data_IF_216187836724
#
_entry.id   IF_216187836724
#
_cell.length_a   1.000
_cell.length_b   1.000
_cell.length_c   1.000
_cell.angle_alpha   90.00
_cell.angle_beta   90.00
_cell.angle_gamma   90.00
#
_symmetry.space_group_name_H-M   'P 1'
#
loop_
_entity.id
_entity.type
_entity.pdbx_description
1 polymer ?
#
# COMPACT_ATOMS: atom_id res chain seq x y z
N UNK A 1 7.50 22.14 -51.88
CA UNK A 1 6.23 22.71 -50.90
C UNK A 1 5.19 22.21 -51.08
N UNK A 2 4.97 21.74 -49.66
CA UNK A 2 3.80 20.95 -49.17
C UNK A 2 2.70 22.30 -48.82
N UNK A 3 1.39 22.95 -49.78
CA UNK A 3 0.26 23.44 -49.34
C UNK A 3 -0.15 22.82 -48.23
N UNK A 4 -0.52 22.79 -46.72
CA UNK A 4 -1.10 22.50 -46.49
C UNK A 4 -2.59 22.87 -46.72
N UNK A 5 -3.55 21.86 -46.86
CA UNK A 5 -5.20 21.33 -46.86
C UNK A 5 -6.10 22.92 -45.68
N UNK A 6 -7.20 22.93 -45.70
CA UNK A 6 -8.06 23.55 -44.84
C UNK A 6 -8.05 22.73 -43.52
N UNK A 7 -7.52 22.50 -42.27
CA UNK A 7 -7.93 21.49 -41.37
C UNK A 7 -9.23 21.22 -40.75
N UNK A 8 -9.56 20.01 -41.11
CA UNK A 8 -11.40 19.56 -40.22
C UNK A 8 -11.63 19.66 -39.23
N UNK A 9 -12.95 19.81 -38.84
CA UNK A 9 -13.54 20.05 -37.67
C UNK A 9 -14.46 19.05 -37.54
N UNK A 10 -14.46 18.73 -36.01
CA UNK A 10 -15.45 17.85 -35.18
C UNK A 10 -16.93 18.79 -35.29
N UNK A 11 -17.28 18.13 -36.61
CA UNK A 11 -19.20 18.05 -36.39
C UNK A 11 -20.04 17.39 -35.75
N UNK A 12 -19.57 16.39 -34.91
CA UNK A 12 -20.32 15.70 -33.90
C UNK A 12 -19.91 14.68 -32.94
N UNK A 13 -20.19 13.87 -32.10
CA UNK A 13 -19.60 13.03 -31.44
C UNK A 13 -20.69 12.31 -30.93
N UNK A 14 -20.81 10.88 -31.66
CA UNK A 14 -21.33 9.79 -31.25
C UNK A 14 -21.10 8.78 -30.64
N UNK A 15 -20.64 8.87 -29.28
CA UNK A 15 -20.35 7.64 -28.23
C UNK A 15 -21.28 7.31 -27.78
N UNK A 16 -21.86 6.46 -27.74
CA UNK A 16 -22.53 5.20 -27.14
C UNK A 16 -21.36 4.37 -26.35
N UNK A 17 -22.24 3.64 -25.13
CA UNK A 17 -21.54 2.87 -24.26
C UNK A 17 -23.11 1.75 -23.94
N UNK A 18 -22.59 0.67 -24.26
CA UNK A 18 -23.92 -0.11 -23.99
C UNK A 18 -23.50 -1.44 -23.15
N UNK A 19 -24.20 -2.22 -22.35
CA UNK A 19 -24.41 -3.04 -21.63
C UNK A 19 -24.41 -2.58 -20.06
N UNK A 20 -23.60 -3.58 -18.72
CA UNK A 20 -23.64 -3.40 -17.66
C UNK A 20 -22.44 -1.74 -17.35
N UNK A 21 -21.80 -1.29 -18.39
CA UNK A 21 -20.94 0.00 -17.65
C UNK A 21 -21.48 1.27 -18.31
N UNK A 22 -22.87 1.03 -18.83
CA UNK A 22 -23.73 2.29 -19.41
C UNK A 22 -24.39 3.30 -17.89
N UNK A 23 -24.40 2.40 -17.07
CA UNK A 23 -25.07 2.54 -15.47
C UNK A 23 -23.75 3.60 -15.10
N UNK A 24 -22.71 2.78 -15.21
CA UNK A 24 -21.39 3.27 -14.44
C UNK A 24 -20.82 3.94 -14.36
N UNK A 25 -20.68 5.30 -13.18
CA UNK A 25 -20.79 6.88 -13.37
C UNK A 25 -19.15 6.93 -13.72
N UNK A 26 -18.24 5.79 -13.92
CA UNK A 26 -16.74 6.16 -14.13
C UNK A 26 -17.00 6.77 -16.15
N UNK A 27 -17.43 5.66 -16.34
CA UNK A 27 -17.81 5.78 -17.97
C UNK A 27 -18.63 6.75 -18.20
N UNK A 28 -19.69 7.44 -17.53
CA UNK A 28 -20.23 8.39 -17.96
C UNK A 28 -19.42 9.62 -17.65
N UNK A 29 -18.59 9.64 -16.74
CA UNK A 29 -18.01 10.77 -16.47
C UNK A 29 -16.74 10.94 -17.59
N UNK A 30 -16.14 9.89 -18.53
CA UNK A 30 -15.52 10.15 -19.74
C UNK A 30 -16.07 11.08 -20.67
N UNK A 31 -17.37 11.27 -21.07
CA UNK A 31 -18.32 12.28 -21.72
C UNK A 31 -17.52 13.75 -21.94
N UNK A 32 -17.02 13.66 -20.27
CA UNK A 32 -16.38 15.12 -19.84
C UNK A 32 -15.25 15.41 -21.00
N UNK A 33 -14.79 14.12 -21.19
CA UNK A 33 -13.02 14.39 -22.27
C UNK A 33 -13.53 14.34 -23.76
N UNK A 34 -14.54 14.19 -24.30
CA UNK A 34 -15.48 14.11 -25.69
C UNK A 34 -14.97 15.64 -26.32
N UNK A 35 -14.06 15.78 -27.72
CA UNK A 35 -13.95 16.89 -28.14
C UNK A 35 -15.38 18.18 -28.53
N UNK A 36 -15.40 19.41 -28.17
CA UNK A 36 -16.04 19.78 -28.72
C UNK A 36 -16.48 20.03 -29.96
N UNK A 37 -17.58 20.27 -30.67
CA UNK A 37 -18.26 20.67 -31.71
C UNK A 37 -17.32 21.82 -32.12
N UNK A 38 -16.23 21.84 -33.37
CA UNK A 38 -15.03 23.18 -33.76
C UNK A 38 -14.16 23.14 -33.62
N UNK A 39 -13.93 22.58 -32.46
CA UNK A 39 -12.69 21.91 -32.90
C UNK A 39 -11.84 20.82 -33.66
N UNK A 40 -10.28 21.34 -33.65
CA UNK A 40 -9.77 20.86 -34.89
C UNK A 40 -9.99 19.24 -34.56
N UNK A 41 -9.58 18.49 -35.55
CA UNK A 41 -9.27 16.84 -35.33
C UNK A 41 -8.09 16.20 -35.34
N UNK A 42 -8.22 15.77 -34.31
CA UNK A 42 -6.69 15.56 -33.55
C UNK A 42 -7.34 13.65 -33.32
N UNK A 43 -6.36 12.83 -34.26
CA UNK A 43 -6.45 11.88 -34.54
C UNK A 43 -5.86 10.77 -33.34
N UNK A 44 -4.93 11.35 -32.52
CA UNK A 44 -4.78 11.05 -31.56
C UNK A 44 -5.73 11.40 -30.12
N UNK A 45 -6.08 12.35 -30.31
CA UNK A 45 -7.60 12.80 -29.59
C UNK A 45 -8.36 11.52 -29.30
N UNK A 46 -8.34 10.89 -30.32
CA UNK A 46 -9.78 9.97 -30.99
C UNK A 46 -9.04 8.43 -30.35
N UNK A 47 -7.12 8.09 -30.46
CA UNK A 47 -7.43 7.07 -30.25
C UNK A 47 -6.76 7.05 -28.54
N UNK A 48 -6.66 7.92 -28.31
CA UNK A 48 -6.56 8.42 -26.60
C UNK A 48 -7.80 8.18 -25.90
N UNK A 49 -8.56 8.12 -26.21
CA UNK A 49 -9.97 8.40 -25.32
C UNK A 49 -11.09 6.96 -25.78
N UNK A 50 -10.54 6.52 -26.82
CA UNK A 50 -10.85 4.84 -27.55
C UNK A 50 -10.13 3.91 -26.40
N UNK A 51 -8.60 4.12 -26.38
CA UNK A 51 -7.83 3.38 -25.42
C UNK A 51 -8.33 3.69 -23.45
N UNK A 52 -9.00 4.99 -23.22
CA UNK A 52 -9.54 5.31 -21.92
C UNK A 52 -10.98 4.42 -21.60
N UNK A 53 -11.97 4.12 -22.88
CA UNK A 53 -12.34 3.38 -22.77
C UNK A 53 -12.37 1.69 -22.55
N UNK A 54 -11.33 1.26 -23.16
CA UNK A 54 -10.64 0.13 -22.83
C UNK A 54 -10.10 -0.15 -21.51
N UNK A 55 -9.41 0.44 -21.27
CA UNK A 55 -8.62 0.35 -19.94
C UNK A 55 -9.54 0.62 -18.89
N UNK A 56 -10.87 1.45 -18.74
CA UNK A 56 -11.40 1.25 -17.97
C UNK A 56 -12.38 0.76 -17.39
N UNK A 57 -13.01 -0.31 -19.14
CA UNK A 57 -13.32 -1.60 -18.82
C UNK A 57 -12.62 -2.06 -18.41
N UNK A 58 -11.42 -2.90 -18.28
CA UNK A 58 -10.74 -4.14 -18.18
C UNK A 58 -10.57 -3.81 -16.65
N UNK A 59 -9.94 -2.44 -16.43
CA UNK A 59 -10.03 -2.01 -14.92
C UNK A 59 -10.57 -2.34 -14.13
N UNK A 60 -12.05 -1.78 -14.54
CA UNK A 60 -13.42 -2.61 -13.61
C UNK A 60 -14.64 -3.37 -13.61
N UNK A 61 -13.67 -4.58 -14.88
CA UNK A 61 -13.96 -6.03 -14.71
C UNK A 61 -14.95 -6.13 -16.10
N UNK A 62 -14.93 -5.88 -16.78
CA UNK A 62 -16.01 -5.33 -18.02
C UNK A 62 -14.76 -6.15 -18.86
N UNK A 63 -14.66 -7.38 -18.82
CA UNK A 63 -13.33 -7.90 -19.66
C UNK A 63 -13.97 -8.46 -20.87
N UNK A 64 -15.32 -8.31 -20.97
CA UNK A 64 -15.20 -8.86 -22.52
C UNK A 64 -15.96 -7.61 -23.32
N UNK A 65 -15.74 -6.45 -22.74
CA UNK A 65 -15.88 -5.17 -23.53
C UNK A 65 -15.64 -5.17 -24.97
N UNK A 66 -16.17 -4.75 -25.83
CA UNK A 66 -15.07 -4.46 -27.15
C UNK A 66 -16.25 -3.43 -27.93
N UNK A 67 -15.44 -2.87 -28.89
CA UNK A 67 -16.31 -1.58 -29.64
C UNK A 67 -16.95 -2.33 -30.81
N UNK A 68 -18.24 -2.20 -30.68
CA UNK A 68 -19.12 -3.05 -32.03
C UNK A 68 -18.90 -1.52 -33.60
N UNK A 69 -18.63 -0.66 -33.27
CA UNK A 69 -18.62 0.47 -34.23
C UNK A 69 -17.20 1.17 -33.56
N UNK A 70 -16.22 1.60 -33.81
CA UNK A 70 -15.08 2.16 -33.81
C UNK A 70 -14.42 3.07 -35.17
N UNK A 71 -14.79 4.44 -35.43
CA UNK A 71 -14.30 5.12 -36.38
C UNK A 71 -14.33 6.42 -36.74
N UNK A 72 -13.56 7.33 -37.44
CA UNK A 72 -13.24 8.65 -37.46
C UNK A 72 -13.88 8.59 -38.52
N UNK A 73 -15.26 9.23 -39.26
CA UNK A 73 -15.55 9.80 -40.32
C UNK A 73 -14.84 11.30 -40.59
N UNK A 74 -14.46 11.15 -41.85
CA UNK A 74 -13.83 12.93 -42.49
C UNK A 74 -14.41 13.28 -43.87
N UNK A 75 -14.77 14.06 -43.88
CA UNK A 75 -15.84 14.27 -44.96
C UNK A 75 -15.08 15.43 -45.75
N UNK A 76 -13.81 14.97 -46.66
CA UNK A 76 -13.19 16.02 -47.60
C UNK A 76 -13.68 17.65 -48.10
N UNK A 77 -15.12 17.01 -48.40
CA UNK A 77 -15.72 18.16 -48.96
C UNK A 77 -15.92 19.38 -48.66
N UNK A 78 -16.64 19.15 -46.88
CA UNK A 78 -17.18 19.55 -45.69
C UNK A 78 -16.39 20.17 -45.06
N UNK A 79 -14.73 19.46 -44.67
CA UNK A 79 -14.41 19.87 -43.84
C UNK A 79 -14.12 19.46 -42.68
N UNK A 80 -15.40 18.26 -42.37
CA UNK A 80 -16.05 18.30 -41.10
C UNK A 80 -15.47 16.64 -40.72
N UNK A 81 -15.94 16.33 -39.01
CA UNK A 81 -15.41 14.94 -39.06
C UNK A 81 -16.27 14.73 -37.86
N UNK A 82 -16.54 13.46 -37.43
CA UNK A 82 -16.99 12.78 -37.09
C UNK A 82 -16.93 11.59 -35.91
N UNK A 83 -16.75 11.66 -34.96
CA UNK A 83 -16.46 10.95 -34.05
C UNK A 83 -17.59 9.35 -34.07
N UNK A 84 -17.39 8.08 -34.31
CA UNK A 84 -18.78 6.94 -34.14
C UNK A 84 -18.11 5.70 -33.54
N UNK A 85 -18.12 5.66 -31.88
CA UNK A 85 -17.75 5.14 -31.24
C UNK A 85 -19.69 3.73 -30.95
N UNK A 86 -19.33 2.97 -30.54
CA UNK A 86 -20.66 2.13 -30.29
C UNK A 86 -19.50 1.09 -29.10
N UNK A 87 -19.62 0.98 -28.24
CA UNK A 87 -18.49 0.28 -26.93
C UNK A 87 -20.21 -0.92 -25.85
N UNK A 88 -19.83 -2.26 -26.27
CA UNK A 88 -20.78 -3.22 -25.60
C UNK A 88 -19.82 -3.51 -24.98
N UNK A 89 -20.08 -3.28 -23.12
CA UNK A 89 -19.18 -3.73 -21.72
C UNK A 89 -19.24 -4.84 -21.52
N UNK A 90 -20.67 -5.83 -22.22
CA UNK A 90 -20.84 -6.71 -21.67
C UNK A 90 -21.51 -6.88 -19.90
N UNK A 91 -21.18 -7.88 -19.54
CA UNK A 91 -21.54 -8.36 -18.04
C UNK A 91 -20.34 -7.88 -17.55
N UNK A 92 -20.66 -6.98 -16.07
CA UNK A 92 -19.50 -6.96 -15.27
C UNK A 92 -19.02 -8.49 -14.54
N UNK A 93 -17.82 -8.54 -14.54
CA UNK A 93 -16.92 -9.88 -13.64
C UNK A 93 -16.99 -9.50 -12.24
N UNK A 94 -17.09 -10.75 -11.30
CA UNK A 94 -16.78 -10.87 -9.98
C UNK A 94 -16.03 -11.42 -9.74
N UNK A 95 -15.44 -11.45 -7.84
CA UNK A 95 -14.52 -12.13 -7.68
C UNK A 95 -15.28 -13.58 -7.14
N UNK A 96 -14.27 -14.80 -8.01
CA UNK A 96 -14.95 -15.80 -7.48
C UNK A 96 -14.34 -16.49 -6.37
N UNK A 97 -13.35 -17.89 -5.96
CA UNK A 97 -12.64 -18.04 -4.71
C UNK A 97 -11.23 -17.40 -4.66
N UNK A 98 -11.22 -17.02 -3.69
CA UNK A 98 -10.08 -16.50 -2.69
C UNK A 98 -9.12 -17.79 -2.50
N UNK A 99 -7.99 -17.82 -2.63
CA UNK A 99 -7.17 -19.38 -2.25
C UNK A 99 -5.38 -19.04 -2.06
N UNK A 100 -5.22 -19.64 -0.66
CA UNK A 100 -3.70 -18.96 -0.80
C UNK A 100 -3.02 -20.59 -1.11
N UNK A 101 -1.69 -20.09 -1.28
CA UNK A 101 -0.65 -21.11 -1.52
C UNK A 101 0.70 -21.00 -0.75
N UNK A 102 1.29 -21.73 -0.31
CA UNK A 102 2.89 -21.65 -0.16
C UNK A 102 2.96 -21.14 1.14
N UNK A 103 1.95 -20.53 1.95
CA UNK A 103 1.84 -19.65 3.22
C UNK A 103 2.61 -20.39 4.34
N UNK A 104 2.97 -19.90 5.11
CA UNK A 104 3.55 -20.63 6.56
C UNK A 104 2.62 -20.27 7.56
N UNK A 105 1.91 -18.82 6.81
CA UNK A 105 0.76 -18.05 8.06
C UNK A 105 -0.44 -19.12 7.95
N UNK A 106 -1.60 -18.75 9.14
CA UNK A 106 -2.63 -19.74 9.05
C UNK A 106 -3.14 -19.35 8.01
N UNK A 107 -4.17 -19.77 7.45
CA UNK A 107 -5.63 -19.37 6.94
C UNK A 107 -6.34 -18.14 7.20
N UNK A 108 -6.72 -18.63 8.28
CA UNK A 108 -7.78 -17.77 9.17
C UNK A 108 -6.93 -16.58 9.45
N UNK A 109 -5.65 -15.98 9.61
CA UNK A 109 -4.86 -14.98 9.96
C UNK A 109 -5.33 -14.26 7.91
N UNK A 110 -4.89 -14.34 7.00
CA UNK A 110 -4.66 -14.14 5.79
C UNK A 110 -5.73 -13.40 5.35
N UNK A 111 -7.16 -15.05 5.56
CA UNK A 111 -8.15 -14.53 5.41
C UNK A 111 -8.75 -13.02 5.76
N UNK A 112 -8.65 -12.48 7.12
CA UNK A 112 -9.16 -11.23 7.92
C UNK A 112 -8.15 -10.03 7.31
N UNK A 113 -7.20 -10.75 6.59
CA UNK A 113 -6.75 -9.42 5.69
C UNK A 113 -6.71 -9.37 4.35
N UNK A 114 -7.95 -9.37 3.75
CA UNK A 114 -8.25 -9.63 2.32
C UNK A 114 -9.23 -8.33 2.35
N UNK A 115 -9.31 -7.33 1.40
CA UNK A 115 -9.88 -6.12 0.90
C UNK A 115 -10.79 -6.48 0.05
N UNK A 116 -11.00 -7.55 -0.37
CA UNK A 116 -12.05 -8.36 -1.44
C UNK A 116 -12.83 -9.34 -1.08
N UNK A 117 -13.93 -9.70 -1.32
CA UNK A 117 -14.61 -11.25 -0.77
C UNK A 117 -15.38 -11.56 -2.20
N UNK A 118 -15.48 -12.83 -1.87
CA UNK A 118 -16.06 -13.56 -3.43
C UNK A 118 -17.69 -13.04 -3.38
N UNK A 119 -17.85 -13.18 -4.64
CA UNK A 119 -19.50 -12.07 -4.56
C UNK A 119 -18.96 -10.79 -5.26
N UNK A 120 -17.98 -10.18 -4.65
CA UNK A 120 -17.71 -8.07 -4.80
C UNK A 120 -17.35 -8.06 -6.10
N UNK A 121 -17.78 -7.09 -7.11
CA UNK A 121 -17.25 -6.70 -8.82
C UNK A 121 -15.78 -6.66 -8.38
N UNK A 122 -15.62 -7.35 -9.61
CA UNK A 122 -13.70 -6.83 -9.85
C UNK A 122 -13.17 -5.55 -10.07
N UNK A 123 -12.28 -5.57 -9.45
CA UNK A 123 -11.28 -4.53 -9.66
C UNK A 123 -9.80 -4.49 -9.91
N UNK A 124 -9.41 -4.39 -10.95
CA UNK A 124 -8.03 -4.27 -11.00
C UNK A 124 -7.03 -3.36 -9.59
N UNK A 125 -7.89 -2.51 -9.22
CA UNK A 125 -7.05 -1.35 -8.17
C UNK A 125 -6.84 -2.61 -6.85
N UNK A 126 -7.96 -3.06 -6.75
CA UNK A 126 -8.02 -4.00 -5.27
C UNK A 126 -7.04 -4.68 -5.31
N UNK A 127 -6.87 -5.70 -6.30
CA UNK A 127 -5.00 -6.21 -6.46
C UNK A 127 -4.48 -5.69 -6.22
N UNK A 128 -3.88 -4.52 -6.45
CA UNK A 128 -2.80 -3.68 -6.04
C UNK A 128 -2.46 -3.40 -4.61
N UNK A 129 -3.70 -3.21 -4.21
CA UNK A 129 -4.23 -3.31 -2.55
C UNK A 129 -3.74 -4.18 -1.90
N UNK A 130 -4.42 -5.62 -2.78
CA UNK A 130 -4.28 -6.84 -1.74
C UNK A 130 -2.80 -6.98 -1.96
N UNK A 131 -1.90 -6.83 -2.60
CA UNK A 131 -0.68 -7.58 -2.68
C UNK A 131 0.37 -6.18 -1.69
N UNK A 132 -0.35 -4.66 -1.82
CA UNK A 132 0.35 -3.98 -1.05
C UNK A 132 0.53 -4.34 0.54
N UNK A 133 -1.05 -5.09 0.88
CA UNK A 133 -1.33 -5.53 2.30
C UNK A 133 -0.33 -6.80 2.67
N UNK A 134 -0.06 -7.44 1.63
CA UNK A 134 0.43 -8.93 2.16
C UNK A 134 1.90 -8.62 2.25
N UNK A 135 2.39 -7.60 1.09
CA UNK A 135 3.48 -7.50 0.94
C UNK A 135 4.08 -6.65 2.92
N UNK A 136 3.19 -5.59 3.14
CA UNK A 136 3.58 -5.03 3.91
C UNK A 136 3.85 -5.71 5.55
N UNK A 137 3.41 -6.92 5.65
CA UNK A 137 3.54 -7.84 6.94
C UNK A 137 5.15 -8.09 7.43
N UNK A 138 5.31 -8.09 5.77
CA UNK A 138 7.04 -8.54 5.98
C UNK A 138 7.26 -10.21 6.34
N UNK A 139 6.47 -10.65 6.06
CA UNK A 139 6.32 -11.95 6.56
C UNK A 139 7.13 -12.79 4.86
N UNK A 140 6.24 -12.18 3.73
CA UNK A 140 6.35 -12.71 2.88
C UNK A 140 7.69 -12.42 1.74
N UNK A 141 8.58 -13.38 1.26
CA UNK A 141 9.58 -12.85 0.13
C UNK A 141 9.00 -12.38 -0.96
N UNK A 142 8.14 -12.89 -1.20
CA UNK A 142 7.16 -12.63 -2.41
C UNK A 142 5.56 -12.56 -2.50
N UNK A 143 4.82 -12.11 -3.10
CA UNK A 143 3.40 -12.09 -2.79
C UNK A 143 3.04 -11.87 -4.51
N UNK A 144 2.67 -12.23 -4.95
CA UNK A 144 2.20 -12.81 -6.35
C UNK A 144 0.52 -13.35 -6.27
N UNK A 145 -0.17 -12.56 -7.28
CA UNK A 145 -1.25 -12.12 -7.33
C UNK A 145 -1.46 -12.89 -8.90
N UNK A 146 -2.01 -13.97 -8.78
CA UNK A 146 -2.59 -14.69 -10.30
C UNK A 146 -4.20 -14.84 -10.38
N UNK A 147 -4.67 -13.83 -11.04
CA UNK A 147 -6.54 -13.85 -11.67
C UNK A 147 -6.39 -14.93 -12.52
N UNK A 148 -7.63 -16.40 -11.93
CA UNK A 148 -7.79 -16.72 -13.43
C UNK A 148 -9.66 -16.49 -13.58
N UNK A 149 -9.62 -16.44 -15.15
CA UNK A 149 -10.89 -15.41 -15.34
C UNK A 149 -11.57 -17.01 -15.94
N UNK A 150 -12.94 -17.24 -15.25
CA UNK A 150 -13.88 -17.56 -15.92
C UNK A 150 -15.11 -17.54 -16.62
N UNK A 151 -15.07 -17.68 -17.66
CA UNK A 151 -15.47 -16.43 -18.55
C UNK A 151 -17.42 -17.34 -18.62
N UNK A 152 -17.23 -18.63 -18.25
CA UNK A 152 -18.76 -19.13 -18.00
C UNK A 152 -19.29 -18.83 -16.93
N UNK A 153 -18.99 -18.74 -15.74
CA UNK A 153 -19.65 -18.21 -14.70
C UNK A 153 -19.56 -16.30 -14.72
N UNK A 154 -18.54 -15.80 -15.70
CA UNK A 154 -18.41 -14.32 -15.36
C UNK A 154 -17.90 -13.76 -13.88
N UNK A 155 -16.50 -14.90 -13.42
CA UNK A 155 -15.97 -14.71 -12.37
C UNK A 155 -14.37 -14.89 -12.72
N UNK A 156 -13.71 -13.98 -11.36
CA UNK A 156 -12.42 -13.80 -11.48
C UNK A 156 -12.21 -14.78 -10.25
N UNK A 157 -11.25 -16.07 -10.20
CA UNK A 157 -11.10 -16.56 -8.82
C UNK A 157 -8.74 -15.71 -8.86
N UNK A 158 -9.21 -15.78 -7.68
CA UNK A 158 -7.79 -14.68 -7.02
C UNK A 158 -6.79 -15.92 -6.51
N UNK A 159 -5.96 -16.56 -6.91
CA UNK A 159 -4.74 -17.06 -6.39
C UNK A 159 -3.33 -16.33 -5.45
N UNK A 160 -3.05 -16.67 -4.71
CA UNK A 160 -2.21 -16.27 -3.90
C UNK A 160 -1.24 -16.87 -3.24
N UNK A 161 -0.20 -16.83 -4.20
CA UNK A 161 1.32 -17.01 -4.57
C UNK A 161 1.76 -16.59 -3.08
N UNK A 162 2.10 -16.99 -1.91
CA UNK A 162 2.73 -16.12 -0.47
C UNK A 162 3.72 -17.30 -0.52
N UNK A 163 5.20 -16.64 -0.54
CA UNK A 163 6.74 -17.12 -0.39
C UNK A 163 6.99 -16.87 0.84
N UNK A 164 7.18 -17.68 1.84
CA UNK A 164 8.07 -17.18 3.39
C UNK A 164 9.46 -16.73 3.33
N UNK A 165 8.83 -15.46 3.69
CA UNK A 165 10.63 -15.24 3.63
C UNK A 165 11.35 -15.98 5.05
N UNK A 166 12.77 -16.27 4.63
CA UNK A 166 14.01 -16.91 5.96
C UNK A 166 13.68 -16.22 7.25
N UNK A 167 13.75 -17.08 8.23
CA UNK A 167 13.51 -17.22 9.56
C UNK A 167 14.11 -16.14 9.82
N UNK A 168 15.20 -16.01 9.75
CA UNK A 168 16.51 -15.10 10.36
C UNK A 168 16.96 -14.35 9.15
N UNK A 169 17.33 -12.89 9.97
CA UNK A 169 18.14 -11.79 8.71
C UNK A 169 19.07 -11.44 9.85
N UNK A 170 20.08 -11.14 9.68
CA UNK A 170 21.35 -11.04 10.75
C UNK A 170 22.16 -9.45 10.01
N UNK A 171 22.21 -8.42 10.64
CA UNK A 171 22.95 -7.73 9.62
C UNK A 171 24.51 -6.77 10.98
N UNK A 172 25.21 -6.83 9.87
CA UNK A 172 26.46 -6.33 11.08
C UNK A 172 26.93 -5.59 10.29
N UNK A 173 27.04 -4.15 11.52
CA UNK A 173 27.61 -2.75 10.58
C UNK A 173 28.56 -2.52 11.76
N UNK A 174 29.66 -1.85 11.31
CA UNK A 174 30.79 -1.49 11.41
C UNK A 174 31.23 -0.24 11.01
N UNK A 175 31.94 0.90 11.82
CA UNK A 175 32.08 2.02 11.50
C UNK A 175 32.50 3.08 12.22
N UNK A 176 32.94 4.43 12.18
CA UNK A 176 33.83 5.22 13.12
C UNK A 176 32.84 6.32 13.14
N UNK A 177 32.74 6.90 13.95
CA UNK A 177 32.25 8.29 14.02
C UNK A 177 32.63 9.48 15.09
N UNK A 178 33.01 11.04 14.87
CA UNK A 178 33.70 11.40 15.87
C UNK A 178 33.28 11.55 17.28
N UNK A 179 31.96 11.39 17.35
CA UNK A 179 31.80 11.63 19.18
C UNK A 179 31.91 10.17 19.67
N UNK A 180 31.77 9.07 19.08
CA UNK A 180 31.68 8.02 19.73
C UNK A 180 32.76 6.77 19.41
N UNK A 181 34.00 7.23 18.02
CA UNK A 181 34.65 6.36 17.55
C UNK A 181 34.50 5.28 17.26
N UNK A 182 34.81 4.20 17.30
CA UNK A 182 34.77 3.21 16.25
C UNK A 182 33.51 2.22 17.14
N UNK A 183 32.67 1.90 16.68
CA UNK A 183 30.97 1.16 16.74
C UNK A 183 31.00 -0.10 15.69
N UNK A 184 30.32 -0.93 16.69
CA UNK A 184 30.04 -2.37 15.89
C UNK A 184 27.94 -1.90 16.42
N UNK A 185 27.58 -2.37 14.89
CA UNK A 185 26.07 -2.74 15.09
C UNK A 185 26.01 -3.87 15.09
N UNK A 186 24.90 -4.87 15.78
CA UNK A 186 24.36 -6.12 15.21
C UNK A 186 22.90 -5.79 15.37
N UNK A 187 22.35 -6.27 13.84
CA UNK A 187 20.79 -6.26 13.95
C UNK A 187 20.28 -7.99 13.46
N UNK A 188 19.48 -8.45 14.40
CA UNK A 188 18.96 -9.22 14.22
C UNK A 188 17.35 -9.47 14.11
N UNK A 189 16.61 -10.37 13.28
CA UNK A 189 15.33 -9.52 12.86
C UNK A 189 14.56 -11.32 12.53
N UNK A 190 13.54 -11.91 13.10
CA UNK A 190 12.86 -13.10 12.71
C UNK A 190 11.16 -12.07 12.15
N UNK A 191 11.15 -11.77 10.81
CA UNK A 191 10.48 -11.69 10.43
C UNK A 191 9.09 -12.83 10.67
N UNK A 192 8.59 -13.43 10.86
CA UNK A 192 7.84 -14.67 11.37
C UNK A 192 8.76 -15.38 12.70
N UNK A 193 7.85 -15.91 13.51
CA UNK A 193 8.62 -16.68 14.27
C UNK A 193 7.49 -17.88 14.63
N UNK A 194 5.98 -17.84 14.34
CA UNK A 194 4.54 -18.94 14.39
C UNK A 194 4.19 -18.33 13.03
N UNK A 195 2.73 -19.39 13.12
CA UNK A 195 1.91 -19.31 11.80
C UNK A 195 0.97 -18.31 12.29
N UNK A 196 0.63 -17.38 13.34
CA UNK A 196 0.56 -16.28 13.59
C UNK A 196 0.99 -15.21 13.29
N UNK A 197 2.22 -15.07 12.74
CA UNK A 197 3.15 -14.02 12.22
C UNK A 197 3.78 -13.33 12.89
N UNK A 198 3.23 -13.59 14.39
CA UNK A 198 4.51 -12.92 15.39
C UNK A 198 6.22 -13.26 14.92
N UNK A 199 6.61 -11.56 15.68
CA UNK A 199 7.63 -10.72 15.01
C UNK A 199 8.29 -10.57 15.49
N UNK A 200 10.06 -10.46 15.85
CA UNK A 200 11.24 -10.15 17.03
C UNK A 200 11.90 -9.81 15.96
N UNK A 201 12.16 -8.50 16.32
CA UNK A 201 13.63 -7.67 15.74
C UNK A 201 14.41 -7.32 17.37
N UNK A 202 15.73 -7.46 17.05
CA UNK A 202 16.92 -6.66 17.65
C UNK A 202 17.53 -5.82 17.35
N UNK A 203 18.13 -4.87 18.32
CA UNK A 203 19.44 -4.20 17.41
C UNK A 203 20.49 -4.21 18.34
N UNK A 204 21.84 -4.15 18.39
CA UNK A 204 22.55 -3.78 19.58
C UNK A 204 23.70 -3.37 18.38
N UNK A 205 23.89 -2.14 19.40
CA UNK A 205 25.09 -1.17 19.05
C UNK A 205 25.89 -0.84 20.29
N UNK A 206 27.27 -0.76 20.17
CA UNK A 206 28.39 -0.78 20.69
C UNK A 206 29.32 -0.10 20.77
N UNK A 207 29.96 1.07 21.29
CA UNK A 207 30.99 1.93 21.23
C UNK A 207 31.70 2.06 22.54
N UNK A 208 33.00 2.64 22.85
CA UNK A 208 33.82 2.33 24.28
C UNK A 208 32.62 3.77 24.90
N UNK A 209 32.12 4.47 24.54
CA UNK A 209 31.26 5.24 25.48
C UNK A 209 30.00 5.01 25.45
N UNK A 210 29.56 4.03 24.21
CA UNK A 210 27.83 4.14 24.45
C UNK A 210 27.19 2.26 24.25
N UNK A 211 26.51 1.98 24.99
CA UNK A 211 26.36 0.74 24.60
C UNK A 211 24.74 0.77 24.48
N UNK A 212 23.65 0.23 23.79
CA UNK A 212 22.57 0.42 23.51
C UNK A 212 21.86 -1.34 22.80
N UNK A 213 21.12 -1.73 23.28
CA UNK A 213 20.00 -2.84 22.96
C UNK A 213 18.71 -2.54 23.10
N UNK A 214 18.79 -3.36 21.80
CA UNK A 214 16.91 -2.31 21.58
C UNK A 214 16.49 -3.80 21.59
N UNK A 215 15.27 -4.88 21.73
CA UNK A 215 14.20 -5.68 21.19
C UNK A 215 12.91 -4.91 21.32
N UNK A 216 12.25 -6.03 20.11
CA UNK A 216 10.95 -5.80 20.13
C UNK A 216 9.99 -7.15 19.41
N UNK A 217 8.81 -7.35 20.46
CA UNK A 217 7.78 -8.08 19.56
C UNK A 217 6.79 -7.58 19.37
N UNK A 218 6.28 -8.10 18.17
CA UNK A 218 4.86 -7.59 17.25
C UNK A 218 4.41 -9.16 17.40
N UNK A 219 2.99 -9.10 17.89
CA UNK A 219 1.82 -9.93 17.84
C UNK A 219 0.61 -9.14 17.12
N UNK A 220 0.39 -9.74 16.19
CA UNK A 220 -0.54 -9.39 15.40
C UNK A 220 -1.75 -10.12 16.04
N UNK A 221 -3.20 -9.50 15.78
CA UNK A 221 -4.28 -10.42 15.74
C UNK A 221 -5.21 -10.58 14.73
N UNK A 222 -5.86 -11.39 14.98
CA UNK A 222 -6.49 -12.76 14.25
C UNK A 222 -7.89 -11.90 13.97
N UNK A 223 -8.31 -10.64 14.18
CA UNK A 223 -9.60 -9.87 13.67
C UNK A 223 -9.10 -9.00 12.85
N UNK A 224 -8.03 -8.56 12.43
CA UNK A 224 -7.42 -8.19 11.13
C UNK A 224 -5.45 -7.83 11.26
N UNK A 225 -4.77 -8.52 11.01
CA UNK A 225 -3.64 -8.72 11.15
C UNK A 225 -2.55 -7.34 10.93
N UNK A 226 -3.20 -6.74 10.18
CA UNK A 226 -2.74 -5.46 9.63
C UNK A 226 -2.57 -4.71 10.47
N UNK A 227 -4.33 -4.30 10.83
CA UNK A 227 -4.86 -3.07 11.72
C UNK A 227 -4.45 -3.21 13.14
N UNK A 228 -4.35 -4.23 13.72
CA UNK A 228 -4.95 -4.37 15.43
C UNK A 228 -3.58 -5.14 15.77
N UNK A 229 -2.54 -4.82 16.22
CA UNK A 229 -1.21 -5.52 16.74
C UNK A 229 -1.08 -5.56 18.43
N UNK A 230 -0.36 -5.80 19.01
CA UNK A 230 0.51 -5.74 20.41
C UNK A 230 1.47 -5.36 20.10
N UNK A 231 2.33 -4.42 20.74
CA UNK A 231 4.10 -4.66 20.38
C UNK A 231 4.55 -4.71 21.94
N UNK A 232 5.47 -5.29 22.50
CA UNK A 232 6.25 -5.44 23.40
C UNK A 232 7.76 -4.89 23.19
N UNK A 233 8.57 -3.75 23.94
CA UNK A 233 9.62 -3.38 23.63
C UNK A 233 9.99 -3.50 24.76
N UNK A 234 11.76 -3.28 24.86
CA UNK A 234 12.84 -3.22 25.94
C UNK A 234 13.82 -2.65 25.16
N UNK A 235 14.20 -1.84 25.78
CA UNK A 235 15.85 -0.83 25.50
C UNK A 235 16.96 -0.85 26.80
N UNK A 236 17.81 -0.86 26.97
CA UNK A 236 19.08 -0.69 27.41
C UNK A 236 19.75 -0.01 27.05
N UNK A 237 20.07 1.74 27.68
CA UNK A 237 21.05 2.22 27.23
C UNK A 237 22.24 2.48 28.45
N UNK A 238 23.39 2.84 28.02
CA UNK A 238 24.65 2.83 28.92
C UNK A 238 25.41 3.82 28.02
N UNK A 239 25.73 5.36 28.64
CA UNK A 239 26.21 6.33 28.16
C UNK A 239 27.26 6.57 29.24
N UNK A 240 28.68 7.36 29.06
CA UNK A 240 29.60 7.30 29.47
C UNK A 240 30.02 8.28 29.10
N UNK A 241 29.91 9.79 29.44
CA UNK A 241 30.48 11.05 28.12
C UNK A 241 30.80 12.19 29.68
N UNK A 242 32.18 12.53 29.53
CA UNK A 242 32.51 13.48 30.01
C UNK A 242 31.89 13.54 32.17
N UNK A 243 32.78 12.51 32.73
CA UNK A 243 32.01 12.13 33.68
C UNK A 243 31.33 11.80 34.47
N UNK A 244 30.06 11.39 33.25
CA UNK A 244 28.68 11.61 33.51
C UNK A 244 28.52 9.72 32.91
N UNK A 245 28.22 9.03 33.89
CA UNK A 245 27.93 7.52 33.42
C UNK A 245 26.30 7.65 33.59
N UNK A 246 25.55 7.23 32.51
CA UNK A 246 23.87 7.11 32.64
C UNK A 246 23.62 6.00 32.16
N UNK A 247 22.35 4.98 32.69
CA UNK A 247 21.96 3.89 32.46
C UNK A 247 20.58 4.26 32.36
N UNK A 248 19.71 3.51 31.29
CA UNK A 248 18.50 3.57 31.58
C UNK A 248 18.05 2.62 30.87
N UNK A 249 17.06 1.78 31.51
CA UNK A 249 16.30 0.80 31.05
C UNK A 249 14.87 0.85 30.82
N UNK A 250 14.32 0.35 29.43
CA UNK A 250 12.97 0.63 29.52
C UNK A 250 11.75 -0.61 28.91
N UNK A 251 10.77 -0.65 29.10
CA UNK A 251 9.79 -1.55 29.01
C UNK A 251 9.03 -1.23 29.00
N UNK A 252 7.88 -1.20 27.46
CA UNK A 252 6.53 -0.60 27.53
C UNK A 252 5.84 -1.73 26.22
N UNK A 253 4.33 -2.14 26.73
CA UNK A 253 3.83 -2.44 26.03
C UNK A 253 2.28 -1.48 25.54
N UNK A 254 2.50 -2.11 24.39
CA UNK A 254 1.48 -0.78 23.73
C UNK A 254 0.52 -1.90 22.86
N UNK A 255 -0.55 -1.22 22.46
CA UNK A 255 -1.69 -1.57 21.49
C UNK A 255 -1.90 -1.13 20.32
N UNK A 256 -1.86 -1.29 19.14
CA UNK A 256 -2.31 -0.50 18.18
C UNK A 256 -3.52 -1.12 17.22
N UNK A 257 -4.15 -0.17 17.17
CA UNK A 257 -5.27 -0.45 15.89
C UNK A 257 -5.57 0.94 14.72
N UNK A 258 -5.64 0.29 13.78
CA UNK A 258 -5.46 1.26 12.58
C UNK A 258 -7.39 1.40 11.85
N UNK A 259 -7.83 2.54 11.45
CA UNK A 259 -8.70 2.39 10.54
C UNK A 259 -8.93 2.99 9.27
N UNK A 260 -9.22 2.46 8.29
CA UNK A 260 -10.02 2.14 7.37
C UNK A 260 -9.48 3.49 6.70
N UNK A 261 -9.96 4.75 7.24
CA UNK A 261 -9.64 6.25 7.22
C UNK A 261 -7.78 6.66 6.92
N UNK A 262 -7.35 5.60 7.09
CA UNK A 262 -5.74 6.02 7.32
C UNK A 262 -5.49 6.47 8.91
N UNK A 263 -6.33 6.62 9.93
CA UNK A 263 -5.96 6.95 11.45
C UNK A 263 -5.13 5.68 11.57
N UNK A 264 -4.20 6.07 12.89
CA UNK A 264 -3.65 5.13 13.32
C UNK A 264 -3.45 5.45 15.49
N UNK A 265 -3.61 4.48 16.11
CA UNK A 265 -3.72 4.98 17.24
C UNK A 265 -3.11 3.97 17.84
N UNK A 266 -2.42 4.20 19.17
CA UNK A 266 -1.63 3.23 20.12
C UNK A 266 -1.84 3.80 21.62
N UNK A 267 -2.03 3.09 22.53
CA UNK A 267 -1.77 3.04 23.59
C UNK A 267 -1.52 1.96 24.65
N UNK A 268 -0.67 2.51 25.65
CA UNK A 268 -0.22 1.14 26.79
C UNK A 268 0.37 1.80 27.72
N UNK A 269 1.31 1.10 28.44
CA UNK A 269 2.29 1.90 29.59
C UNK A 269 3.59 1.39 28.90
N UNK A 270 4.12 2.41 29.77
CA UNK A 270 6.19 2.45 29.94
C UNK A 270 6.25 2.15 31.33
N UNK A 271 7.66 1.41 30.89
CA UNK A 271 8.16 1.88 32.59
C UNK A 271 9.73 2.21 32.21
N UNK A 272 10.41 3.15 32.80
CA UNK A 272 11.73 3.35 32.82
C UNK A 272 12.23 3.45 33.94
N UNK A 273 13.31 3.10 34.14
CA UNK A 273 14.13 2.92 34.90
C UNK A 273 15.91 4.14 34.61
N UNK A 274 15.97 4.84 34.89
CA UNK A 274 17.11 5.53 35.19
C UNK A 274 18.34 5.56 36.28
N UNK A 275 19.38 5.75 35.78
CA UNK A 275 20.24 5.45 36.91
C UNK A 275 21.20 6.24 36.19
N UNK A 276 21.69 7.79 37.67
CA UNK A 276 22.45 8.80 36.46
C UNK A 276 23.30 9.62 37.65
N UNK A 277 24.80 9.20 37.14
CA UNK A 277 25.80 8.78 38.25
C UNK A 277 27.02 10.24 37.21
N UNK A 278 27.37 11.71 38.62
CA UNK A 278 28.27 12.16 38.27
C UNK A 278 28.88 12.73 39.15
N UNK A 279 30.47 12.77 39.07
CA UNK A 279 31.68 12.47 39.71
C UNK A 279 30.85 11.48 41.45
N UNK A 280 30.59 11.98 42.68
CA UNK A 280 30.25 11.11 43.60
C UNK A 280 28.38 11.36 44.21
N UNK A 281 27.64 11.66 42.90
CA UNK A 281 26.45 11.99 42.67
C UNK A 281 25.84 10.74 42.25
N UNK A 282 25.07 10.02 43.08
CA UNK A 282 23.99 8.93 42.31
C UNK A 282 22.32 9.25 42.17
N UNK A 283 22.15 9.57 41.32
CA UNK A 283 20.31 9.54 41.29
C UNK A 283 19.99 8.43 40.43
N UNK A 284 18.31 8.14 41.30
CA UNK A 284 17.58 6.70 40.24
C UNK A 284 16.66 7.15 40.56
N UNK A 285 15.79 7.21 39.26
CA UNK A 285 14.19 7.09 38.69
C UNK A 285 13.56 6.23 38.34
N UNK A 286 12.76 5.24 39.07
CA UNK A 286 11.72 4.76 38.42
C UNK A 286 10.42 5.46 37.84
N UNK A 287 9.87 5.23 36.53
CA UNK A 287 9.15 5.79 36.40
C UNK A 287 7.70 4.80 35.73
N UNK A 288 6.60 4.97 35.96
CA UNK A 288 5.45 4.20 34.99
C UNK A 288 4.84 5.14 35.14
N UNK A 289 4.28 5.06 33.50
CA UNK A 289 3.22 6.06 33.29
C UNK A 289 2.87 5.45 31.47
N UNK A 290 1.16 5.61 31.72
CA UNK A 290 0.85 5.26 30.49
C UNK A 290 1.02 6.00 29.60
N UNK A 291 1.10 5.61 27.90
CA UNK A 291 1.70 6.68 26.81
C UNK A 291 0.21 6.09 25.54
N UNK A 292 -0.14 7.24 24.93
CA UNK A 292 -0.97 7.16 23.57
C UNK A 292 -0.46 8.33 22.92
N UNK A 293 -1.26 7.92 21.52
CA UNK A 293 -1.31 8.79 20.24
C UNK A 293 -1.94 8.05 19.03
N UNK A 294 -2.26 9.25 18.33
CA UNK A 294 -2.99 9.43 16.95
C UNK A 294 -1.77 10.03 15.85
N UNK A 295 -2.24 9.09 15.18
CA UNK A 295 -1.18 9.95 13.65
C UNK A 295 -2.51 9.68 12.57
N UNK A 296 -2.55 10.85 11.72
CA UNK A 296 -3.25 10.54 10.39
C UNK A 296 -2.15 10.88 9.15
N UNK A 297 -1.81 10.13 8.33
CA UNK A 297 -1.49 10.52 7.25
C UNK A 297 -1.88 10.13 5.49
N UNK A 298 -2.34 11.46 5.09
CA UNK A 298 -3.16 11.29 3.74
C UNK A 298 -2.09 11.93 2.57
N UNK A 299 -1.68 10.97 1.65
CA UNK A 299 -1.29 11.19 0.29
C UNK A 299 -2.06 11.14 -0.59
N UNK A 300 -1.98 11.81 -1.88
CA UNK A 300 -2.66 12.26 -2.64
C UNK A 300 -1.05 12.15 -4.41
N UNK A 301 -1.49 11.19 -5.39
CA UNK A 301 -0.65 11.30 -6.37
C UNK A 301 0.06 9.51 -7.01
N UNK A 302 -0.67 8.48 -5.81
CA UNK A 302 -0.28 6.96 -5.98
C UNK A 302 1.28 7.03 -5.90
N UNK A 303 1.60 6.14 -6.51
CA UNK A 303 3.56 6.08 -6.44
C UNK A 303 4.25 7.40 -6.23
N UNK A 304 4.10 8.65 -6.64
CA UNK A 304 4.81 10.13 -6.65
C UNK A 304 3.18 11.05 -6.34
N UNK A 305 3.92 11.16 -4.58
CA UNK A 305 2.76 11.87 -4.40
C UNK A 305 2.98 13.03 -4.65
N UNK A 306 1.67 13.86 -5.25
CA UNK A 306 1.86 15.36 -5.55
C UNK A 306 1.08 16.19 -4.07
N UNK A 307 0.68 15.68 -3.24
CA UNK A 307 -0.08 16.30 -2.10
C UNK A 307 0.43 15.28 -0.76
N UNK A 308 0.25 15.95 0.40
CA UNK A 308 0.36 14.65 1.62
C UNK A 308 0.27 16.04 2.71
N UNK A 309 -0.72 15.27 3.95
CA UNK A 309 -0.48 15.72 4.96
C UNK A 309 -0.17 14.84 6.09
N UNK A 310 0.57 15.19 7.47
CA UNK A 310 0.35 14.16 8.39
C UNK A 310 0.11 14.79 9.22
N UNK A 311 -0.48 14.02 10.76
CA UNK A 311 -0.95 14.68 11.59
C UNK A 311 -0.68 13.86 12.58
N UNK A 312 -0.01 14.08 13.77
CA UNK A 312 1.11 13.23 14.78
C UNK A 312 0.66 13.76 16.34
N UNK A 313 -0.02 12.94 16.93
CA UNK A 313 -0.20 13.04 18.33
C UNK A 313 0.44 12.26 19.13
N UNK A 314 1.86 12.54 20.32
CA UNK A 314 2.02 11.52 21.11
C UNK A 314 1.68 12.54 23.09
N UNK A 315 1.80 11.60 23.74
CA UNK A 315 2.01 12.05 25.02
C UNK A 315 2.51 10.55 25.80
#
# INVERSE_FOLDING_TARGET
>A
TVTPGEPSKIAGTDVEITGEAAEDENFTALRKNLPKQGELVEHQKYDDYKTSISNLALARGYLDGKFQISRLEISPETHEAWWRMLFDSGVRYHYGNITFDHSQIREDYLQNMLNIKSGDPYLVSDLSELTNNFSSTNWFSSVLLQPHVREEDKLVDIELLLYPRKKNSMELGVGFATDTGPHVQIGWTKPWINSRGHSFRTNLYVSAPKQNFEATYKMPLLKNPLNYYYEFSTGYEKENKNDTDTKALTFAALRYWNNSEGWQYFAGLRVRYDSYTQADFTDKTFLVYPTGGFSRTRLRGGQFPIWGDCLLYTS
#
